data_IF_287141254282
#
_entry.id   IF_287141254282
#
_cell.length_a   1.000
_cell.length_b   1.000
_cell.length_c   1.000
_cell.angle_alpha   90.00
_cell.angle_beta   90.00
_cell.angle_gamma   90.00
#
_symmetry.space_group_name_H-M   'P 1'
#
loop_
_entity.id
_entity.type
_entity.pdbx_description
1 polymer ?
#
# COMPACT_ATOMS: atom_id res chain seq x y z
N UNK A 1 -10.33 -0.66 -11.01
CA UNK A 1 -11.02 -0.30 -9.91
C UNK A 1 -10.22 -0.19 -8.39
N UNK A 2 -10.32 1.15 -8.01
CA UNK A 2 -10.03 0.82 -6.71
C UNK A 2 -10.92 0.79 -5.43
N UNK A 3 -10.62 0.93 -4.55
CA UNK A 3 -11.57 0.83 -3.16
C UNK A 3 -12.33 1.58 -3.02
N UNK A 4 -13.55 1.79 -2.67
CA UNK A 4 -14.28 3.45 -2.26
C UNK A 4 -13.75 3.91 -1.23
N UNK A 5 -13.20 3.19 0.24
CA UNK A 5 -12.66 3.46 1.24
C UNK A 5 -11.61 3.68 1.50
N UNK A 6 -10.40 4.07 0.07
CA UNK A 6 -8.92 4.08 0.07
C UNK A 6 -8.70 5.67 0.87
N UNK A 7 -7.98 5.62 1.75
CA UNK A 7 -7.27 6.65 2.44
C UNK A 7 -5.70 6.56 2.63
N UNK A 8 -4.74 7.74 2.37
CA UNK A 8 -3.84 7.59 3.02
C UNK A 8 -3.34 6.76 4.41
N UNK A 9 -2.42 6.12 4.19
CA UNK A 9 -2.31 5.89 5.61
C UNK A 9 -1.13 6.79 6.27
N UNK A 10 -0.40 7.49 5.79
CA UNK A 10 0.61 8.62 6.04
C UNK A 10 -0.13 9.85 6.20
N UNK A 11 0.29 11.16 6.86
CA UNK A 11 -0.44 12.44 7.39
C UNK A 11 0.19 13.12 6.05
N UNK A 12 -0.94 14.09 5.40
CA UNK A 12 -1.17 14.92 4.62
C UNK A 12 0.26 15.86 4.22
N UNK A 13 0.97 16.21 5.72
CA UNK A 13 2.01 16.66 5.40
C UNK A 13 3.36 16.11 4.93
N UNK A 14 3.59 14.90 4.71
CA UNK A 14 4.39 13.69 4.36
C UNK A 14 4.40 13.72 2.89
N UNK A 15 3.47 14.12 2.46
CA UNK A 15 2.41 13.56 1.33
C UNK A 15 2.87 14.73 0.27
N UNK A 16 3.17 16.40 0.82
CA UNK A 16 3.50 17.15 0.01
C UNK A 16 3.78 17.20 -1.83
N UNK A 17 3.56 18.09 -2.01
CA UNK A 17 4.41 18.15 -3.96
C UNK A 17 5.39 19.70 -3.90
N UNK A 18 6.26 19.21 -4.54
CA UNK A 18 7.15 20.74 -4.88
C UNK A 18 6.23 21.55 -5.26
N UNK A 19 6.85 22.74 -4.38
CA UNK A 19 5.98 24.29 -4.88
C UNK A 19 4.51 24.27 -4.14
N UNK A 20 3.75 22.95 -4.20
CA UNK A 20 2.41 23.24 -4.06
C UNK A 20 1.90 22.43 -2.94
N UNK A 21 2.04 23.26 -1.60
CA UNK A 21 1.27 22.52 -0.85
C UNK A 21 0.28 22.11 -0.54
N UNK A 22 -0.46 20.64 0.22
CA UNK A 22 -1.70 20.59 0.06
C UNK A 22 -2.80 21.32 1.29
N UNK A 23 -3.82 21.86 0.87
CA UNK A 23 -4.37 23.12 1.86
C UNK A 23 -4.81 22.52 3.27
N UNK A 24 -4.65 23.30 4.24
CA UNK A 24 -4.41 23.20 5.30
C UNK A 24 -6.08 22.87 6.20
N UNK A 25 -7.08 23.03 5.40
CA UNK A 25 -8.06 22.48 5.55
C UNK A 25 -8.05 20.92 5.19
N UNK A 26 -7.52 20.05 5.14
CA UNK A 26 -7.30 18.71 4.51
C UNK A 26 -7.20 18.34 6.07
N UNK A 27 -7.88 16.97 5.68
CA UNK A 27 -7.65 15.93 6.77
C UNK A 27 -6.72 15.08 6.52
N UNK A 28 -5.97 14.68 8.18
CA UNK A 28 -4.84 14.17 8.17
C UNK A 28 -4.41 13.02 6.79
N UNK A 29 -5.08 12.46 6.95
CA UNK A 29 -6.12 11.72 6.35
C UNK A 29 -6.56 11.44 4.96
N UNK A 30 -5.94 11.83 3.77
CA UNK A 30 -6.83 11.84 2.92
C UNK A 30 -6.95 11.31 1.83
N UNK A 31 -8.51 11.28 1.90
CA UNK A 31 -9.25 10.18 0.38
C UNK A 31 -8.73 10.13 -0.82
N UNK A 32 -8.65 9.01 -1.36
CA UNK A 32 -8.12 8.73 -2.73
C UNK A 32 -8.62 10.08 -3.91
N UNK A 33 -9.87 9.95 -3.50
CA UNK A 33 -10.75 11.18 -4.94
C UNK A 33 -10.08 12.28 -4.89
N UNK A 34 -9.85 12.63 -3.58
CA UNK A 34 -9.27 14.07 -3.01
C UNK A 34 -7.94 14.34 -3.54
N UNK A 35 -7.05 13.62 -3.31
CA UNK A 35 -6.30 13.24 -4.16
C UNK A 35 -5.76 12.95 -5.47
N UNK A 36 -6.26 12.25 -6.11
CA UNK A 36 -6.21 12.54 -7.33
C UNK A 36 -7.28 13.36 -8.56
N UNK A 37 -8.26 14.33 -7.78
CA UNK A 37 -8.12 15.66 -7.85
C UNK A 37 -7.60 16.87 -7.69
N UNK A 38 -6.64 16.47 -6.73
CA UNK A 38 -4.96 17.27 -6.89
C UNK A 38 -4.27 17.14 -7.41
N UNK A 39 -3.59 16.07 -7.95
CA UNK A 39 -2.26 15.75 -8.99
C UNK A 39 -3.14 16.06 -10.27
N UNK A 40 -4.57 16.17 -10.49
CA UNK A 40 -5.03 16.82 -11.68
C UNK A 40 -4.98 18.49 -11.69
N UNK A 41 -4.95 18.84 -10.87
CA UNK A 41 -5.01 20.52 -10.52
C UNK A 41 -3.00 20.80 -10.48
N UNK A 42 -2.70 19.74 -9.70
CA UNK A 42 -1.33 20.60 -9.96
C UNK A 42 -0.40 20.48 -11.32
N UNK A 43 -1.33 19.54 -12.07
CA UNK A 43 -0.15 19.35 -13.45
C UNK A 43 -0.72 20.52 -14.25
N UNK A 44 -2.04 20.73 -13.98
CA UNK A 44 -2.80 22.08 -14.45
C UNK A 44 -1.57 23.57 -14.11
N UNK A 45 -2.01 23.54 -12.61
CA UNK A 45 -0.94 24.73 -12.28
C UNK A 45 0.15 24.62 -12.55
N UNK A 46 1.14 23.87 -12.48
CA UNK A 46 2.45 23.78 -12.60
C UNK A 46 2.85 23.51 -14.37
N UNK A 47 1.86 23.66 -15.17
CA UNK A 47 1.84 23.54 -16.36
C UNK A 47 2.56 22.34 -17.35
N UNK A 48 2.27 21.07 -16.48
CA UNK A 48 3.12 19.81 -16.82
C UNK A 48 2.63 19.77 -18.42
N UNK A 49 3.61 19.58 -19.04
CA UNK A 49 3.86 18.72 -20.45
C UNK A 49 3.12 17.50 -19.98
N UNK A 50 2.23 17.31 -20.11
CA UNK A 50 1.58 15.57 -20.04
C UNK A 50 0.77 14.94 -20.87
N UNK A 51 0.95 14.19 -21.49
CA UNK A 51 -0.02 13.82 -22.88
C UNK A 51 -0.81 12.22 -21.83
N UNK A 52 -1.92 12.17 -21.38
CA UNK A 52 -2.28 11.23 -21.07
C UNK A 52 -3.25 10.10 -22.29
N UNK A 53 -3.76 9.19 -21.66
CA UNK A 53 -3.87 8.36 -22.67
C UNK A 53 -3.03 7.89 -23.73
N UNK A 54 -1.82 7.41 -23.12
CA UNK A 54 -1.10 7.61 -24.15
C UNK A 54 0.01 6.29 -23.20
N UNK A 55 0.18 4.53 -23.93
CA UNK A 55 0.45 3.86 -22.85
C UNK A 55 2.11 3.28 -24.36
N UNK A 56 2.88 3.88 -23.41
CA UNK A 56 4.49 4.05 -23.94
C UNK A 56 4.56 1.93 -24.15
N UNK A 57 5.35 1.29 -25.08
CA UNK A 57 4.86 0.02 -25.53
C UNK A 57 6.52 -0.77 -25.34
N UNK A 58 7.55 0.27 -25.85
CA UNK A 58 8.87 -0.20 -26.39
C UNK A 58 9.55 1.11 -25.96
N UNK A 59 10.94 0.80 -24.78
CA UNK A 59 11.76 2.20 -24.72
C UNK A 59 12.89 1.16 -25.34
N UNK A 60 13.98 1.60 -26.74
CA UNK A 60 15.00 1.25 -27.18
C UNK A 60 16.32 2.59 -27.02
N UNK A 61 17.19 2.01 -26.86
CA UNK A 61 18.61 2.98 -27.07
C UNK A 61 18.96 2.92 -28.66
N UNK A 62 19.14 3.73 -28.69
CA UNK A 62 19.53 4.00 -30.36
C UNK A 62 21.04 5.09 -30.48
N UNK A 63 21.79 4.79 -31.50
CA UNK A 63 23.48 5.39 -31.30
C UNK A 63 23.34 5.69 -32.67
N UNK A 64 23.45 7.05 -32.98
CA UNK A 64 24.00 7.38 -33.76
C UNK A 64 25.73 8.24 -33.83
N UNK A 65 26.51 7.32 -34.27
CA UNK A 65 27.56 7.29 -33.75
C UNK A 65 28.09 7.22 -32.57
N UNK A 66 28.80 8.19 -31.27
CA UNK A 66 28.71 8.17 -30.28
C UNK A 66 27.33 8.76 -29.51
N UNK A 67 26.50 9.63 -30.28
CA UNK A 67 25.31 9.67 -29.43
C UNK A 67 24.51 8.81 -29.21
N UNK A 68 24.17 9.24 -27.81
CA UNK A 68 22.50 8.04 -27.55
C UNK A 68 21.72 8.97 -27.30
N UNK A 69 20.48 8.28 -27.87
CA UNK A 69 19.08 8.99 -28.13
C UNK A 69 18.21 7.40 -27.40
N UNK A 70 16.80 8.08 -26.93
CA UNK A 70 16.03 7.39 -26.93
C UNK A 70 14.82 6.87 -27.99
N UNK A 71 14.60 5.44 -28.52
CA UNK A 71 13.19 5.67 -29.50
C UNK A 71 12.28 5.03 -28.39
N UNK A 72 11.33 5.74 -28.25
CA UNK A 72 9.50 5.52 -27.08
C UNK A 72 8.84 5.10 -28.32
N UNK A 73 8.21 4.34 -28.49
CA UNK A 73 6.92 3.57 -29.11
C UNK A 73 5.49 3.86 -28.21
N UNK A 74 4.56 4.34 -28.49
CA UNK A 74 3.88 4.66 -27.55
C UNK A 74 2.61 4.53 -28.60
N UNK A 75 1.24 3.87 -28.43
CA UNK A 75 -0.06 3.86 -28.78
C UNK A 75 -0.89 4.61 -27.93
N UNK A 76 -1.60 6.49 -28.74
CA UNK A 76 -2.56 6.97 -28.53
C UNK A 76 -3.95 6.63 -28.26
N UNK A 77 -5.02 6.46 -27.04
CA UNK A 77 -6.23 6.11 -27.16
C UNK A 77 -7.14 7.79 -27.58
N UNK A 78 -7.72 7.56 -28.35
CA UNK A 78 -8.60 9.22 -28.42
C UNK A 78 -9.98 8.73 -27.37
N UNK A 79 -10.21 10.15 -26.72
CA UNK A 79 -11.49 9.97 -26.02
C UNK A 79 -12.99 9.88 -26.85
N UNK A 80 -12.71 10.69 -27.94
CA UNK A 80 -13.74 11.10 -28.83
C UNK A 80 -14.14 10.04 -29.98
N UNK A 81 -13.05 9.11 -30.50
CA UNK A 81 -13.53 8.05 -30.72
C UNK A 81 -12.27 6.40 -30.46
N UNK A 82 -13.11 5.39 -30.64
CA UNK A 82 -12.34 4.30 -30.21
C UNK A 82 -11.24 3.92 -31.22
N UNK A 83 -10.27 5.06 -31.83
CA UNK A 83 -9.22 4.80 -32.78
C UNK A 83 -8.21 5.12 -32.03
N UNK A 84 -7.22 4.16 -32.49
CA UNK A 84 -5.98 4.15 -31.86
C UNK A 84 -4.69 4.83 -32.91
N UNK A 85 -3.73 5.43 -32.15
CA UNK A 85 -2.71 5.90 -32.50
C UNK A 85 -1.22 5.58 -32.60
N UNK A 86 -0.72 5.09 -33.11
CA UNK A 86 1.05 4.52 -32.96
C UNK A 86 1.79 5.65 -33.21
N UNK A 87 2.70 6.23 -32.17
CA UNK A 87 3.82 7.09 -32.43
C UNK A 87 4.93 7.10 -31.78
N UNK A 88 6.04 7.56 -32.12
CA UNK A 88 7.75 7.56 -32.04
C UNK A 88 8.17 9.08 -31.17
N UNK A 89 8.67 8.50 -30.33
CA UNK A 89 8.27 9.79 -28.77
C UNK A 89 10.73 9.41 -29.36
N UNK A 90 11.14 11.00 -29.88
CA UNK A 90 12.57 10.72 -29.25
C UNK A 90 13.36 11.67 -28.10
N UNK A 91 14.31 11.09 -26.92
CA UNK A 91 14.63 11.56 -26.27
C UNK A 91 15.71 11.45 -25.71
N UNK A 92 16.33 12.31 -24.77
CA UNK A 92 17.43 12.10 -24.51
C UNK A 92 17.88 11.24 -23.54
N UNK A 93 16.48 11.41 -22.31
CA UNK A 93 16.92 10.95 -21.26
C UNK A 93 15.61 9.90 -20.91
N UNK A 94 15.46 9.02 -20.07
CA UNK A 94 14.10 8.21 -19.86
C UNK A 94 13.99 7.94 -18.56
N UNK A 95 13.04 8.33 -17.73
CA UNK A 95 12.79 8.28 -16.31
C UNK A 95 11.70 7.43 -16.26
N UNK A 96 11.51 5.83 -15.76
CA UNK A 96 10.62 4.77 -15.14
C UNK A 96 10.06 5.29 -14.21
N UNK A 97 8.89 5.92 -14.29
CA UNK A 97 8.11 6.26 -13.19
C UNK A 97 6.80 5.28 -12.78
N UNK A 98 6.96 3.95 -13.56
CA UNK A 98 6.05 2.88 -13.69
C UNK A 98 5.34 2.00 -12.47
N UNK A 99 5.79 2.57 -11.49
CA UNK A 99 5.64 2.18 -9.73
C UNK A 99 5.74 0.48 -9.84
N UNK A 100 5.22 -0.02 -8.82
CA UNK A 100 5.23 -1.44 -8.34
C UNK A 100 4.02 -2.05 -8.24
N UNK A 101 3.53 -1.32 -8.08
CA UNK A 101 1.80 -2.05 -7.36
C UNK A 101 0.89 -2.42 -8.50
N UNK A 102 1.22 -2.27 -10.39
CA UNK A 102 0.42 -2.74 -11.02
C UNK A 102 -0.30 -3.97 -11.72
N UNK A 103 1.06 -4.94 -11.20
CA UNK A 103 0.93 -6.07 -11.44
C UNK A 103 0.13 -7.28 -10.37
N UNK A 104 -0.82 -7.46 -10.53
CA UNK A 104 -1.48 -8.66 -9.35
C UNK A 104 -0.81 -9.95 -9.42
N UNK A 105 0.12 -10.20 -7.75
CA UNK A 105 0.64 -11.42 -7.97
C UNK A 105 -0.71 -12.47 -7.32
N UNK A 106 -1.49 -13.06 -7.86
CA UNK A 106 -2.49 -14.19 -7.81
C UNK A 106 -1.85 -15.76 -7.38
N UNK A 107 -1.76 -16.29 -6.15
CA UNK A 107 -1.28 -17.72 -6.40
C UNK A 107 -2.19 -18.42 -6.68
N UNK A 108 -1.49 -19.54 -7.06
CA UNK A 108 -2.73 -20.69 -7.80
C UNK A 108 -2.65 -21.86 -6.77
N UNK A 109 -4.13 -22.20 -6.21
CA UNK A 109 -3.87 -22.74 -5.12
C UNK A 109 -4.88 -24.39 -5.92
N UNK A 110 -4.25 -25.88 -5.54
CA UNK A 110 -5.06 -26.61 -5.66
C UNK A 110 -6.72 -26.60 -5.69
N UNK A 111 -7.29 -26.90 -6.69
CA UNK A 111 -9.11 -26.80 -6.65
C UNK A 111 -9.40 -25.63 -6.67
N UNK A 112 -8.27 -23.89 -6.97
CA UNK A 112 -9.33 -22.76 -7.07
C UNK A 112 -9.97 -22.96 -8.40
N UNK A 113 -9.65 -23.56 -9.06
CA UNK A 113 -10.60 -22.85 -10.87
C UNK A 113 -11.60 -24.42 -11.00
N UNK A 114 -11.24 -25.79 -10.25
CA UNK A 114 -11.76 -26.51 -10.54
C UNK A 114 -13.29 -27.09 -9.26
N UNK A 115 -12.62 -26.84 -8.46
CA UNK A 115 -13.35 -27.07 -7.53
C UNK A 115 -14.37 -26.53 -6.39
N UNK A 116 -13.59 -25.06 -6.18
CA UNK A 116 -13.95 -24.14 -5.19
C UNK A 116 -15.59 -23.40 -6.22
N UNK A 117 -16.67 -23.03 -5.55
CA UNK A 117 -18.12 -22.60 -5.90
C UNK A 117 -18.14 -21.25 -5.57
N UNK A 118 -17.33 -20.52 -4.46
CA UNK A 118 -17.75 -19.47 -4.39
C UNK A 118 -17.13 -18.02 -5.21
N UNK A 119 -17.20 -17.13 -4.91
CA UNK A 119 -16.72 -15.78 -5.23
C UNK A 119 -14.53 -15.88 -4.97
N UNK A 120 -14.17 -15.57 -5.98
CA UNK A 120 -12.33 -15.37 -5.63
C UNK A 120 -12.43 -14.24 -6.47
N UNK A 121 -11.53 -13.58 -6.18
CA UNK A 121 -10.66 -12.04 -6.45
C UNK A 121 -9.47 -11.72 -6.02
N UNK A 122 -8.82 -11.28 -6.83
CA UNK A 122 -7.53 -10.60 -6.29
C UNK A 122 -8.00 -9.16 -5.61
N UNK A 123 -7.22 -8.25 -4.17
CA UNK A 123 -7.67 -7.41 -4.13
C UNK A 123 -7.68 -5.82 -5.39
N UNK A 124 -6.71 -6.41 -5.92
CA UNK A 124 -6.57 -5.57 -7.37
C UNK A 124 -8.40 -5.63 -8.23
N UNK A 125 -9.24 -6.33 -7.76
CA UNK A 125 -10.54 -6.53 -8.76
C UNK A 125 -11.45 -6.22 -7.18
N UNK A 126 -11.14 -5.88 -6.39
CA UNK A 126 -11.93 -5.57 -4.51
C UNK A 126 -12.75 -4.39 -4.71
N UNK A 127 -13.88 -4.48 -5.10
CA UNK A 127 -14.59 -2.85 -4.73
C UNK A 127 -16.01 -2.47 -3.88
N UNK A 128 -15.42 -3.78 -2.87
CA UNK A 128 -16.20 -3.22 -1.65
C UNK A 128 -17.15 -4.29 -1.02
N UNK A 129 -16.90 -4.63 0.13
CA UNK A 129 -17.66 -5.66 1.10
C UNK A 129 -19.09 -5.79 0.73
N UNK A 130 -20.09 -5.03 0.45
CA UNK A 130 -21.23 -5.12 0.15
C UNK A 130 -21.80 -6.47 -0.38
N UNK A 131 -20.99 -6.77 -1.60
CA UNK A 131 -21.29 -8.57 -2.28
C UNK A 131 -21.33 -9.44 -1.29
N UNK A 132 -20.35 -9.47 -0.29
CA UNK A 132 -20.10 -10.15 0.72
C UNK A 132 -21.33 -10.28 1.75
N UNK A 133 -21.90 -9.24 2.02
CA UNK A 133 -23.26 -9.40 3.71
C UNK A 133 -23.53 -10.81 3.34
N UNK A 134 -23.63 -11.39 4.75
CA UNK A 134 -24.49 -12.88 5.36
C UNK A 134 -23.27 -14.49 4.90
N UNK A 135 -22.41 -13.77 3.88
CA UNK A 135 -21.12 -14.58 3.46
C UNK A 135 -19.83 -14.85 4.61
N UNK A 136 -19.74 -16.29 4.22
CA UNK A 136 -18.06 -16.26 5.11
C UNK A 136 -16.93 -16.07 4.11
N UNK A 137 -16.44 -15.20 4.12
CA UNK A 137 -15.42 -14.57 3.64
C UNK A 137 -13.37 -15.07 4.51
N UNK A 138 -12.98 -15.21 3.53
CA UNK A 138 -11.51 -16.06 3.86
C UNK A 138 -10.52 -14.84 2.94
N UNK A 139 -9.86 -13.73 4.38
CA UNK A 139 -8.77 -13.38 3.08
C UNK A 139 -7.26 -13.63 3.54
N UNK A 140 -6.52 -13.35 2.49
CA UNK A 140 -5.43 -14.31 2.04
C UNK A 140 -4.26 -13.30 2.17
N UNK A 141 -3.45 -12.84 3.14
CA UNK A 141 -2.58 -11.67 3.45
C UNK A 141 -2.94 -11.09 4.57
N UNK A 142 -1.80 -10.41 5.21
CA UNK A 142 -1.49 -9.87 5.92
C UNK A 142 -0.93 -8.25 5.97
N UNK A 143 -0.82 -7.34 4.83
CA UNK A 143 -0.77 -6.00 4.91
C UNK A 143 -1.70 -5.10 4.52
N UNK A 144 -1.28 -3.88 4.51
CA UNK A 144 -2.63 -3.19 4.59
C UNK A 144 -3.30 -3.31 3.63
N UNK A 145 -3.70 -3.54 2.71
CA UNK A 145 -4.52 -3.95 2.07
C UNK A 145 -5.82 -5.06 2.54
N UNK A 146 -5.04 -5.86 3.15
CA UNK A 146 -5.32 -7.31 3.41
C UNK A 146 -6.42 -6.92 4.73
N UNK A 147 -5.82 -6.02 5.40
CA UNK A 147 -6.60 -5.32 7.23
C UNK A 147 -7.88 -4.32 6.47
N UNK A 148 -7.91 -3.43 5.64
CA UNK A 148 -8.87 -2.74 4.90
C UNK A 148 -9.96 -3.40 4.50
N UNK A 149 -9.50 -4.35 3.62
CA UNK A 149 -10.51 -5.40 3.15
C UNK A 149 -10.82 -5.83 4.21
N UNK A 150 -10.30 -6.79 5.75
CA UNK A 150 -11.45 -7.34 6.75
C UNK A 150 -12.01 -6.17 6.94
N UNK A 151 -11.66 -4.96 7.37
CA UNK A 151 -12.32 -3.98 8.07
C UNK A 151 -13.44 -3.74 6.96
N UNK A 152 -13.78 -3.58 5.97
CA UNK A 152 -14.74 -2.92 5.06
C UNK A 152 -15.69 -4.49 4.94
N UNK A 153 -15.21 -5.96 5.16
CA UNK A 153 -16.12 -6.46 4.99
C UNK A 153 -16.78 -7.33 6.38
N UNK A 154 -16.30 -6.82 7.13
CA UNK A 154 -17.41 -7.03 8.60
C UNK A 154 -18.17 -5.68 8.79
N UNK A 155 -17.93 -4.28 8.61
CA UNK A 155 -18.55 -3.00 8.17
C UNK A 155 -19.73 -3.07 7.54
N UNK A 156 -19.35 -4.35 6.28
CA UNK A 156 -20.77 -4.63 5.13
C UNK A 156 -21.77 -5.62 5.80
N UNK A 157 -21.17 -6.31 6.78
CA UNK A 157 -22.32 -7.33 7.25
C UNK A 157 -22.22 -8.75 6.79
N UNK A 158 -20.76 -8.78 6.68
CA UNK A 158 -20.57 -10.16 6.11
C UNK A 158 -20.28 -11.19 7.16
N UNK A 159 -20.83 -12.68 7.05
CA UNK A 159 -21.50 -13.34 8.19
C UNK A 159 -20.19 -14.27 9.15
N UNK A 160 -18.99 -13.83 8.45
CA UNK A 160 -17.86 -14.18 9.11
C UNK A 160 -16.70 -13.74 8.07
N UNK A 161 -15.60 -12.97 8.91
CA UNK A 161 -14.82 -12.38 8.30
C UNK A 161 -13.16 -13.66 9.27
N UNK A 162 -12.09 -14.30 8.21
CA UNK A 162 -10.91 -14.72 8.64
C UNK A 162 -9.82 -14.26 7.68
N UNK A 163 -8.60 -13.77 8.37
CA UNK A 163 -7.61 -13.23 7.71
C UNK A 163 -6.45 -14.95 7.95
N UNK A 164 -5.91 -15.53 6.71
CA UNK A 164 -4.83 -15.85 6.65
C UNK A 164 -3.41 -15.25 6.68
N UNK A 165 -2.57 -15.23 8.12
CA UNK A 165 -1.20 -15.28 7.71
C UNK A 165 -0.17 -15.79 7.84
N UNK A 166 0.09 -16.06 6.72
CA UNK A 166 1.77 -17.00 6.09
C UNK A 166 2.57 -16.81 6.73
N UNK A 167 2.67 -15.33 7.12
CA UNK A 167 4.26 -14.99 7.41
C UNK A 167 3.93 -13.74 8.71
N UNK A 168 4.59 -13.39 9.76
CA UNK A 168 4.43 -12.65 10.88
C UNK A 168 4.54 -11.28 9.55
N UNK A 169 3.65 -10.32 10.22
CA UNK A 169 3.71 -8.75 9.78
C UNK A 169 3.98 -7.76 10.79
N UNK A 170 4.29 -6.63 11.22
CA UNK A 170 3.63 -5.64 11.90
C UNK A 170 2.89 -5.08 12.01
N UNK A 171 2.19 -4.75 13.23
CA UNK A 171 0.73 -4.22 13.54
C UNK A 171 1.70 -2.50 13.95
N UNK A 172 1.29 -1.38 13.39
CA UNK A 172 1.93 0.17 14.54
C UNK A 172 0.78 1.28 14.32
N UNK A 173 0.26 1.76 15.61
CA UNK A 173 -0.91 2.64 15.00
C UNK A 173 -0.43 3.83 14.14
N UNK A 174 -1.49 4.46 13.45
CA UNK A 174 -1.61 5.61 12.87
C UNK A 174 -0.63 6.59 14.29
N UNK A 175 -1.08 6.96 15.34
CA UNK A 175 -0.69 7.63 16.38
C UNK A 175 0.41 7.35 16.73
N UNK A 176 0.94 6.07 16.70
CA UNK A 176 2.81 6.10 16.77
C UNK A 176 3.21 6.49 15.78
N UNK A 177 3.19 6.26 15.01
CA UNK A 177 3.63 6.85 13.13
C UNK A 177 3.48 7.92 13.25
N UNK A 178 2.63 8.90 13.28
CA UNK A 178 2.69 10.25 13.53
C UNK A 178 3.90 10.78 14.62
N UNK A 179 3.26 10.41 16.00
CA UNK A 179 4.68 10.98 17.02
C UNK A 179 6.00 10.63 17.25
N UNK A 180 5.87 9.04 16.70
CA UNK A 180 7.54 8.61 17.04
C UNK A 180 8.35 8.36 14.97
N UNK A 181 7.32 7.96 14.47
CA UNK A 181 7.85 7.68 12.94
C UNK A 181 8.18 9.06 12.09
N UNK A 182 7.37 9.52 11.85
CA UNK A 182 6.73 10.88 10.85
C UNK A 182 6.82 11.98 11.84
N UNK A 183 7.12 11.99 13.27
CA UNK A 183 7.45 13.41 13.98
C UNK A 183 7.95 14.50 13.43
N UNK A 184 8.12 14.96 12.14
CA UNK A 184 8.99 15.88 11.84
C UNK A 184 7.93 16.44 10.81
N UNK A 185 6.93 15.52 10.40
CA UNK A 185 5.61 15.98 9.49
C UNK A 185 4.39 15.84 10.11
N UNK A 186 3.89 17.08 10.86
CA UNK A 186 3.09 17.43 11.36
C UNK A 186 2.30 18.89 11.29
N UNK A 187 1.40 19.08 12.28
CA UNK A 187 0.64 20.58 11.67
C UNK A 187 1.49 21.64 11.99
N UNK A 188 1.96 21.79 13.34
CA UNK A 188 3.13 22.81 13.90
C UNK A 188 4.46 22.38 13.92
N UNK A 189 5.02 22.02 13.04
CA UNK A 189 6.54 21.62 12.66
C UNK A 189 7.23 22.48 13.25
N UNK A 190 8.37 21.57 13.53
CA UNK A 190 9.62 22.64 14.23
C UNK A 190 10.12 23.05 12.58
N UNK A 191 10.02 22.44 11.65
CA UNK A 191 11.15 22.49 10.38
C UNK A 191 10.39 22.67 9.48
N UNK A 192 10.52 23.94 7.93
CA UNK A 192 9.23 23.48 7.09
C UNK A 192 9.49 22.03 6.93
N UNK A 193 8.27 21.35 6.13
CA UNK A 193 8.74 20.17 5.36
C UNK A 193 9.46 19.92 4.14
N UNK A 194 9.99 20.99 3.31
CA UNK A 194 10.66 20.79 2.95
C UNK A 194 12.19 20.23 3.42
N UNK A 195 12.56 21.21 4.91
CA UNK A 195 13.60 20.85 5.19
C UNK A 195 13.47 19.31 6.04
N UNK A 196 12.17 18.96 6.63
CA UNK A 196 12.06 17.70 7.08
C UNK A 196 12.07 16.63 5.98
N UNK A 197 11.69 16.61 4.79
CA UNK A 197 12.14 15.78 3.48
C UNK A 197 13.35 15.68 3.76
N UNK A 198 14.38 16.34 3.34
CA UNK A 198 15.95 16.75 3.26
C UNK A 198 16.08 16.00 4.21
N UNK A 199 16.15 16.37 5.97
CA UNK A 199 16.38 15.80 7.12
C UNK A 199 16.17 14.19 6.68
N UNK A 200 14.78 13.43 6.50
CA UNK A 200 14.69 12.08 6.06
C UNK A 200 15.43 11.66 5.53
N UNK A 201 16.11 12.36 3.91
CA UNK A 201 16.38 12.00 2.56
C UNK A 201 18.07 11.59 2.70
N UNK A 202 18.82 12.36 3.71
CA UNK A 202 19.99 12.54 3.53
C UNK A 202 21.02 11.46 4.46
N UNK A 203 19.94 10.25 5.09
CA UNK A 203 20.76 9.52 5.84
C UNK A 203 20.45 8.34 5.33
N UNK A 204 21.57 8.13 4.98
CA UNK A 204 21.72 6.20 3.96
C UNK A 204 20.69 5.26 5.21
N UNK A 205 19.65 4.35 4.29
CA UNK A 205 19.40 3.52 4.96
C UNK A 205 19.79 2.90 5.40
N UNK A 206 21.52 2.31 5.45
CA UNK A 206 22.45 1.24 5.81
C UNK A 206 22.68 1.80 7.37
N UNK A 207 22.68 3.30 7.74
CA UNK A 207 22.72 3.97 8.95
C UNK A 207 21.88 3.87 9.61
N UNK A 208 20.85 3.83 9.20
CA UNK A 208 19.75 3.78 10.27
C UNK A 208 19.41 2.77 10.53
N UNK A 209 19.45 1.52 9.82
CA UNK A 209 19.29 0.34 9.84
C UNK A 209 20.45 -0.53 11.64
N UNK A 210 21.73 -0.19 10.54
CA UNK A 210 22.56 -0.54 11.19
C UNK A 210 22.83 0.08 12.56
N UNK A 211 22.83 1.59 12.49
CA UNK A 211 23.26 2.84 13.32
C UNK A 211 22.32 2.49 14.72
N UNK A 212 21.09 1.91 14.48
CA UNK A 212 20.15 1.36 15.62
C UNK A 212 18.52 2.67 15.47
N UNK A 213 18.77 3.62 14.69
CA UNK A 213 18.01 4.73 14.19
C UNK A 213 16.45 3.99 14.10
N UNK A 214 16.13 3.45 13.71
CA UNK A 214 14.91 2.91 12.84
C UNK A 214 14.47 2.00 14.05
N UNK A 215 15.72 0.48 14.56
CA UNK A 215 15.59 -0.11 15.87
C UNK A 215 14.60 0.93 17.06
N UNK A 216 15.20 2.12 17.26
CA UNK A 216 14.73 3.29 18.56
C UNK A 216 12.97 3.75 18.52
N UNK A 217 13.44 4.02 17.36
CA UNK A 217 11.83 4.51 16.62
C UNK A 217 10.49 3.04 17.07
N UNK A 218 11.46 2.02 16.36
CA UNK A 218 9.95 0.91 16.06
C UNK A 218 9.67 0.85 17.87
N UNK A 219 10.79 1.08 18.57
CA UNK A 219 10.80 0.48 20.30
C UNK A 219 9.86 1.20 20.83
N UNK A 220 10.06 2.75 20.51
CA UNK A 220 9.01 3.41 20.86
C UNK A 220 7.59 3.33 20.69
N UNK A 221 7.02 3.26 19.17
CA UNK A 221 6.14 2.60 19.05
C UNK A 221 5.48 1.60 19.53
N UNK A 222 6.21 0.62 19.95
CA UNK A 222 6.02 -0.89 20.23
C UNK A 222 5.64 -0.49 21.97
N UNK A 223 6.31 0.27 22.53
CA UNK A 223 6.00 1.29 24.06
C UNK A 223 4.55 1.72 23.96
N UNK A 224 4.33 2.53 22.89
CA UNK A 224 3.14 3.55 23.01
C UNK A 224 2.08 2.77 22.17
N UNK A 225 2.44 1.39 21.98
CA UNK A 225 1.12 0.23 21.50
C UNK A 225 1.23 -0.89 22.04
N UNK A 226 2.09 -0.78 23.33
CA UNK A 226 1.82 -2.16 24.23
C UNK A 226 0.77 -3.28 24.28
N UNK A 227 -0.28 -2.05 24.28
CA UNK A 227 -1.56 -2.93 24.92
C UNK A 227 -2.26 -3.60 24.13
N UNK A 228 -2.74 -2.49 22.75
CA UNK A 228 -3.38 -3.26 22.01
C UNK A 228 -2.40 -4.59 20.70
N UNK A 229 -1.01 -4.46 21.24
CA UNK A 229 -0.46 -5.50 20.60
C UNK A 229 -0.62 -6.85 21.32
N UNK A 230 -0.53 -6.50 22.92
CA UNK A 230 -0.77 -7.95 23.80
C UNK A 230 -2.56 -8.32 23.42
N UNK A 231 -3.11 -7.45 22.92
CA UNK A 231 -4.39 -7.81 22.96
C UNK A 231 -4.78 -8.95 21.23
N UNK A 232 -3.57 -7.97 20.99
CA UNK A 232 -3.85 -8.73 18.94
C UNK A 232 -2.91 -9.86 19.18
N UNK A 233 -2.00 -10.45 19.54
CA UNK A 233 -1.47 -11.17 19.86
C UNK A 233 -1.80 -12.41 20.36
N UNK A 234 -3.19 -12.13 21.64
CA UNK A 234 -4.11 -12.88 21.99
C UNK A 234 -5.10 -13.47 21.17
N UNK A 235 -5.17 -12.73 20.29
CA UNK A 235 -5.78 -13.13 18.62
C UNK A 235 -5.35 -14.71 18.29
N UNK A 236 -4.08 -14.62 18.23
CA UNK A 236 -3.50 -16.11 17.50
C UNK A 236 -2.24 -15.16 16.04
N UNK A 237 -2.74 -13.79 15.97
CA UNK A 237 -1.75 -13.09 15.25
C UNK A 237 0.05 -13.29 15.33
N UNK A 238 0.64 -13.10 14.78
CA UNK A 238 1.92 -13.10 14.77
C UNK A 238 2.53 -11.90 14.12
N UNK A 239 3.56 -11.40 15.13
CA UNK A 239 4.29 -9.74 15.03
C UNK A 239 5.37 -10.41 13.55
N UNK A 240 5.86 -9.29 13.23
CA UNK A 240 7.36 -9.37 12.92
C UNK A 240 7.78 -8.22 12.66
N UNK A 241 8.95 -8.18 13.34
CA UNK A 241 9.29 -6.38 13.84
C UNK A 241 10.83 -6.16 13.24
N UNK A 242 10.62 -7.39 11.89
CA UNK A 242 11.70 -7.09 10.51
C UNK A 242 13.25 -7.47 10.93
N UNK A 243 14.23 -7.03 10.41
CA UNK A 243 15.57 -7.35 10.85
C UNK A 243 15.94 -6.83 11.84
N UNK A 244 16.37 -7.25 12.54
CA UNK A 244 17.04 -6.53 14.03
C UNK A 244 15.72 -5.36 14.75
N UNK A 245 14.63 -5.82 14.33
CA UNK A 245 13.78 -4.80 14.86
C UNK A 245 13.49 -3.32 14.59
N UNK A 246 13.93 -3.50 13.07
CA UNK A 246 13.90 -1.98 12.54
C UNK A 246 12.66 -1.49 12.43
N UNK A 247 11.53 -2.72 12.31
CA UNK A 247 10.13 -2.29 12.13
C UNK A 247 9.65 -1.79 10.92
N UNK A 248 8.47 -0.51 10.99
CA UNK A 248 8.06 -0.46 9.89
C UNK A 248 8.86 0.17 8.67
N UNK A 249 9.86 0.75 8.95
CA UNK A 249 10.58 1.42 8.19
C UNK A 249 11.45 0.73 6.96
N UNK A 250 12.48 -0.17 7.94
CA UNK A 250 12.82 -0.95 7.12
C UNK A 250 12.28 -1.65 6.03
N UNK A 251 11.18 -2.42 6.68
CA UNK A 251 10.31 -3.73 5.83
C UNK A 251 9.62 -2.87 4.76
N UNK A 252 9.00 -1.37 5.03
CA UNK A 252 8.90 -0.64 4.03
C UNK A 252 9.82 -1.09 2.73
N UNK A 253 11.25 -0.27 3.20
CA UNK A 253 12.49 0.19 2.52
C UNK A 253 12.71 -1.03 1.76
N UNK A 254 12.39 -2.49 1.96
CA UNK A 254 13.26 -3.50 1.72
C UNK A 254 12.40 -4.57 0.79
N UNK A 255 10.93 -4.67 1.68
CA UNK A 255 9.92 -5.84 1.43
C UNK A 255 8.86 -5.23 0.56
N UNK A 256 8.54 -3.60 0.45
CA UNK A 256 7.44 -2.83 0.56
C UNK A 256 6.36 -3.05 1.07
N UNK A 257 6.10 -3.79 2.21
CA UNK A 257 5.62 -4.49 2.67
C UNK A 257 5.36 -5.17 3.97
N UNK A 258 4.67 -6.03 4.89
CA UNK A 258 4.93 -6.46 5.91
C UNK A 258 4.97 -6.02 7.19
N UNK A 259 4.09 -4.82 6.83
CA UNK A 259 3.49 -3.73 8.06
C UNK A 259 2.02 -3.78 7.74
N UNK A 260 1.29 -3.62 8.79
CA UNK A 260 0.00 -2.65 8.64
C UNK A 260 0.02 -1.54 9.84
N UNK A 261 -0.74 -0.17 8.78
CA UNK A 261 -0.33 0.90 9.90
C UNK A 261 -2.29 0.83 10.22
N UNK A 262 -2.52 0.93 11.52
CA UNK A 262 -3.87 0.55 11.61
C UNK A 262 -4.89 2.42 11.86
N UNK A 263 -6.02 2.27 11.07
CA UNK A 263 -6.71 3.22 10.92
C UNK A 263 -8.15 2.34 11.59
N UNK A 264 -8.20 0.41 12.63
CA UNK A 264 -9.22 0.16 12.57
C UNK A 264 -9.70 -1.12 12.87
N UNK A 265 -8.76 -2.01 12.18
CA UNK A 265 -8.57 -3.11 11.91
C UNK A 265 -8.07 -4.14 13.05
N UNK A 266 -7.13 -3.30 13.78
CA UNK A 266 -6.43 -3.80 14.52
C UNK A 266 -7.51 -4.46 15.78
N UNK A 267 -8.39 -3.46 16.06
CA UNK A 267 -9.18 -3.78 17.55
C UNK A 267 -9.94 -4.95 16.80
N UNK A 268 -10.58 -4.59 15.86
CA UNK A 268 -11.54 -5.97 15.02
C UNK A 268 -10.83 -7.36 15.43
N UNK A 269 -9.73 -7.87 15.05
CA UNK A 269 -8.54 -8.87 15.78
C UNK A 269 -8.63 -9.06 17.22
N UNK A 270 -8.47 -7.82 18.16
CA UNK A 270 -8.08 -8.01 19.43
C UNK A 270 -9.56 -8.64 19.70
N UNK A 271 -10.53 -8.31 19.27
CA UNK A 271 -12.25 -8.77 19.86
C UNK A 271 -12.52 -9.98 19.41
N UNK A 272 -11.70 -10.42 18.29
CA UNK A 272 -12.40 -11.45 17.33
C UNK A 272 -13.61 -11.64 16.62
N UNK A 273 -13.88 -10.34 16.27
CA UNK A 273 -14.79 -9.65 15.54
C UNK A 273 -14.48 -10.25 14.05
N UNK A 274 -13.09 -10.14 13.59
CA UNK A 274 -12.35 -10.48 12.66
C UNK A 274 -11.26 -11.75 13.09
N UNK A 275 -11.57 -12.98 12.44
CA UNK A 275 -10.41 -13.96 12.92
C UNK A 275 -9.25 -13.86 12.40
N UNK A 276 -7.77 -14.71 12.72
CA UNK A 276 -6.62 -14.90 12.60
C UNK A 276 -6.52 -16.10 12.17
N UNK A 277 -5.93 -16.43 10.93
CA UNK A 277 -5.16 -18.02 11.57
C UNK A 277 -3.76 -17.73 10.76
N UNK A 278 -2.61 -18.36 11.34
CA UNK A 278 -1.17 -17.94 11.26
C UNK A 278 -0.70 -19.69 10.47
N UNK A 279 -1.02 -19.64 9.36
CA UNK A 279 -1.02 -20.98 8.76
C UNK A 279 -0.26 -20.64 7.13
N UNK A 280 -0.58 -22.09 6.13
CA UNK A 280 -0.23 -21.83 4.40
C UNK A 280 -1.98 -22.16 4.15
N UNK A 281 -1.96 -22.16 3.18
CA UNK A 281 -3.27 -22.42 2.56
C UNK A 281 -2.91 -23.40 1.39
N UNK A 282 -3.25 -25.15 1.66
CA UNK A 282 -2.94 -26.17 1.29
C UNK A 282 -4.16 -25.95 -0.64
N UNK A 283 -5.29 -25.89 -0.10
CA UNK A 283 -6.54 -26.25 -1.35
C UNK A 283 -7.57 -25.72 -0.59
N UNK A 284 -8.17 -25.69 -2.09
CA UNK A 284 -9.57 -24.75 -1.86
C UNK A 284 -10.45 -26.20 -2.45
N UNK A 285 -11.65 -26.39 -1.65
CA UNK A 285 -12.68 -27.46 -1.48
C UNK A 285 -13.75 -27.06 -1.74
N UNK A 286 -15.01 -27.10 -1.83
CA UNK A 286 -15.80 -26.62 -2.72
C UNK A 286 -16.75 -25.19 -2.52
N UNK A 287 -16.49 -25.32 -1.00
CA UNK A 287 -17.10 -24.47 0.03
C UNK A 287 -16.08 -23.99 1.16
N UNK A 288 -15.02 -24.68 1.49
CA UNK A 288 -13.58 -24.74 2.51
C UNK A 288 -12.11 -23.99 2.15
N UNK A 289 -11.54 -23.23 2.50
CA UNK A 289 -10.15 -23.47 2.48
C UNK A 289 -9.57 -24.02 3.58
N UNK A 290 -8.78 -25.13 3.10
CA UNK A 290 -7.97 -25.81 3.36
C UNK A 290 -6.69 -25.49 3.66
N UNK A 291 -6.15 -25.10 5.44
CA UNK A 291 -5.00 -25.09 5.85
C UNK A 291 -3.70 -25.75 6.59
N UNK A 292 -3.22 -25.40 6.41
CA UNK A 292 -2.11 -26.32 7.00
C UNK A 292 -1.22 -25.48 8.00
N UNK A 293 -1.42 -25.60 9.16
CA UNK A 293 -0.08 -24.98 10.22
C UNK A 293 1.45 -25.05 9.64
N UNK A 294 1.61 -23.76 10.30
CA UNK A 294 3.39 -24.00 10.65
C UNK A 294 4.18 -24.40 11.85
#
# INVERSE_FOLDING_TARGET
GQTRSLHLHDPVWYQHLPYLEFPKTWPVFTPKDKLADWMDAYATLMDLNLKTNTRVTKATEEYEGKEKTWRIETISTSEDSDSTEASVIKARHVVFATGNSSRPKIPNFPGASSAFRGIQLHTSRYTGGKVFAGKRVVVIGSNNSGFDICQDLWEQGAGSVTMIQRTGSMIVSSDSVLKYGLFLFNEDPQYHHEDADLLLTTTPYRILAEGGGWEAVTNKMKENDRDLIARVEASGYKFDYGYEGTGLFAKSATEGGGFYIDVGCAELLARKDVGVRYANVERLESDAVVIFNK
#
